data_IF_154458992446
#
_entry.id   IF_154458992446
#
_cell.length_a   1.000
_cell.length_b   1.000
_cell.length_c   1.000
_cell.angle_alpha   90.00
_cell.angle_beta   90.00
_cell.angle_gamma   90.00
#
_symmetry.space_group_name_H-M   'P 1'
#
loop_
_entity.id
_entity.type
_entity.pdbx_description
1 polymer ?
#
# COMPACT_ATOMS: atom_id res chain seq x y z
N UNK A 1 2.51 11.88 19.47
CA UNK A 1 4.02 11.92 19.38
C UNK A 1 4.98 10.87 18.74
N UNK A 2 4.84 9.92 19.96
CA UNK A 2 5.35 8.19 19.83
C UNK A 2 4.84 7.87 18.95
N UNK A 3 3.47 7.36 18.29
CA UNK A 3 3.54 6.54 16.76
C UNK A 3 3.78 7.79 15.68
N UNK A 4 4.15 9.08 15.53
CA UNK A 4 4.55 9.62 14.83
C UNK A 4 5.75 9.19 14.37
N UNK A 5 6.89 9.51 15.29
CA UNK A 5 8.00 8.96 15.46
C UNK A 5 8.79 7.50 15.23
N UNK A 6 7.45 6.99 15.40
CA UNK A 6 7.70 5.32 14.83
C UNK A 6 7.83 5.57 13.15
N UNK A 7 6.67 6.22 12.96
CA UNK A 7 6.59 6.39 11.09
C UNK A 7 7.45 7.04 10.56
N UNK A 8 7.92 8.91 10.84
CA UNK A 8 9.17 9.30 10.90
C UNK A 8 10.41 7.96 10.55
N UNK A 9 10.88 7.77 11.53
CA UNK A 9 11.57 6.75 11.55
C UNK A 9 12.23 5.82 10.70
N UNK A 10 10.68 5.22 10.61
CA UNK A 10 10.50 3.96 9.63
C UNK A 10 10.86 4.55 8.23
N UNK A 11 10.12 5.60 8.08
CA UNK A 11 10.40 6.40 6.44
C UNK A 11 11.88 6.68 6.67
N UNK A 12 12.78 7.18 7.29
CA UNK A 12 14.23 7.41 7.62
C UNK A 12 15.05 5.81 7.05
N UNK A 13 14.71 4.72 7.17
CA UNK A 13 15.50 3.54 7.49
C UNK A 13 15.43 3.24 5.81
N UNK A 14 14.09 3.43 5.33
CA UNK A 14 13.00 2.65 4.51
C UNK A 14 14.13 1.88 3.44
N UNK A 15 14.27 2.75 2.69
CA UNK A 15 15.50 3.02 2.00
C UNK A 15 17.03 2.36 1.93
N UNK A 16 17.40 1.47 3.58
CA UNK A 16 18.63 1.47 3.39
C UNK A 16 18.35 0.25 4.15
N UNK A 17 17.30 -0.13 5.00
CA UNK A 17 17.16 -1.09 5.98
C UNK A 17 15.38 -1.60 6.19
N UNK A 18 15.43 -2.34 4.89
CA UNK A 18 13.44 -2.77 5.20
C UNK A 18 12.99 -3.59 6.01
N UNK A 19 14.13 -3.84 6.50
CA UNK A 19 13.62 -5.01 7.90
C UNK A 19 13.59 -4.02 9.44
N UNK A 20 14.47 -3.29 9.51
CA UNK A 20 14.68 -2.51 10.34
C UNK A 20 13.36 -1.00 10.16
N UNK A 21 12.77 -0.88 8.89
CA UNK A 21 11.62 0.05 8.52
C UNK A 21 10.28 -0.60 8.98
N UNK A 22 10.64 -1.97 8.30
CA UNK A 22 9.16 -2.76 8.73
C UNK A 22 9.26 -3.17 10.29
N UNK A 23 9.77 -3.52 10.97
CA UNK A 23 9.54 -3.29 12.16
C UNK A 23 8.90 -2.42 13.23
N UNK A 24 9.46 -1.31 12.97
CA UNK A 24 8.51 0.15 13.20
C UNK A 24 7.31 0.41 12.42
N UNK A 25 7.07 0.14 11.43
CA UNK A 25 5.65 0.53 11.03
C UNK A 25 4.64 -0.60 11.65
N UNK A 26 5.44 -2.17 12.17
CA UNK A 26 4.71 -3.12 12.98
C UNK A 26 4.39 -2.43 14.37
N UNK A 27 5.11 -1.91 14.82
CA UNK A 27 4.67 -1.08 16.28
C UNK A 27 4.02 0.25 15.92
N UNK A 28 4.12 1.27 15.14
CA UNK A 28 2.80 1.87 14.81
C UNK A 28 1.48 1.58 14.84
N UNK A 29 0.96 -0.04 13.85
CA UNK A 29 -0.19 -0.46 13.53
C UNK A 29 -0.43 -1.07 14.86
N UNK A 30 0.55 -1.64 15.63
CA UNK A 30 0.04 -2.37 17.08
C UNK A 30 -0.25 -1.04 17.84
N UNK A 31 0.04 0.13 17.63
CA UNK A 31 -1.13 0.95 18.81
C UNK A 31 -2.29 1.24 18.30
N UNK A 32 -2.07 1.32 16.78
CA UNK A 32 -3.18 1.62 16.17
C UNK A 32 -4.71 0.59 16.23
N UNK A 33 -4.23 -0.85 16.45
CA UNK A 33 -5.04 -1.76 17.21
C UNK A 33 -5.38 -1.62 18.25
N UNK A 34 -4.22 -1.46 19.36
CA UNK A 34 -4.69 -1.35 20.60
C UNK A 34 -5.75 -0.14 21.10
N UNK A 35 -5.38 1.12 20.28
CA UNK A 35 -5.99 2.00 20.81
C UNK A 35 -7.55 2.13 20.02
N UNK A 36 -7.86 0.98 19.28
CA UNK A 36 -9.36 1.30 18.32
C UNK A 36 -9.64 2.09 17.35
N UNK A 37 -8.06 2.84 17.07
CA UNK A 37 -8.81 4.41 16.41
C UNK A 37 -9.54 4.13 15.03
N UNK A 38 -9.74 2.80 14.69
CA UNK A 38 -10.64 2.59 13.24
C UNK A 38 -10.65 1.08 13.69
N UNK A 39 -11.80 1.11 12.31
CA UNK A 39 -12.59 -0.09 12.39
C UNK A 39 -12.35 -0.70 11.25
N UNK A 40 -11.27 -1.84 10.77
CA UNK A 40 -10.74 -2.16 9.70
C UNK A 40 -12.06 -3.20 9.71
N UNK A 41 -12.98 -3.17 8.62
CA UNK A 41 -14.02 -3.96 8.18
C UNK A 41 -13.59 -5.28 7.01
N UNK A 42 -12.82 -4.28 6.07
CA UNK A 42 -12.24 -5.78 4.87
C UNK A 42 -11.32 -4.42 3.94
N UNK A 43 -10.52 -5.44 3.42
CA UNK A 43 -9.54 -4.72 2.28
C UNK A 43 -10.11 -5.17 0.83
N UNK A 44 -10.33 -4.31 -0.08
CA UNK A 44 -10.98 -4.06 -0.98
C UNK A 44 -10.18 -4.28 -2.12
N UNK A 45 -10.50 -5.72 -2.97
CA UNK A 45 -10.60 -6.07 -3.75
C UNK A 45 -10.54 -5.65 -5.33
N UNK A 46 -9.30 -4.97 -6.18
CA UNK A 46 -9.60 -4.05 -7.21
C UNK A 46 -10.66 -5.01 -8.23
N UNK A 47 -11.62 -4.00 -9.50
CA UNK A 47 -12.19 -4.63 -9.68
C UNK A 47 -11.86 -4.01 -11.32
N UNK A 48 -11.41 -4.32 -12.27
CA UNK A 48 -11.46 -3.62 -13.54
C UNK A 48 -12.08 -4.45 -14.49
N UNK A 49 -13.20 -3.21 -15.28
CA UNK A 49 -13.51 -3.89 -16.45
C UNK A 49 -12.34 -3.22 -17.75
N UNK A 50 -12.57 -4.38 -18.92
CA UNK A 50 -11.93 -4.12 -19.61
C UNK A 50 -12.32 -5.02 -20.52
N UNK A 51 -12.12 -4.82 -21.96
CA UNK A 51 -12.79 -5.11 -23.18
C UNK A 51 -11.94 -6.29 -23.33
N UNK A 52 -12.72 -7.39 -24.23
CA UNK A 52 -11.90 -8.68 -24.14
C UNK A 52 -10.44 -8.52 -25.36
N UNK A 53 -10.88 -7.25 -26.17
CA UNK A 53 -10.28 -7.10 -27.29
C UNK A 53 -8.97 -5.69 -26.78
N UNK A 54 -8.56 -5.95 -25.80
CA UNK A 54 -7.58 -4.78 -25.30
C UNK A 54 -6.84 -5.62 -24.58
N UNK A 55 -5.33 -5.99 -24.90
CA UNK A 55 -4.18 -6.52 -24.39
C UNK A 55 -3.37 -5.66 -23.55
N UNK A 56 -2.09 -6.18 -22.68
CA UNK A 56 -0.96 -5.53 -21.72
C UNK A 56 -1.40 -4.78 -20.76
N UNK A 57 -2.89 -4.64 -20.72
CA UNK A 57 -3.42 -4.08 -19.04
C UNK A 57 -2.69 -5.43 -17.92
N UNK A 58 -2.13 -4.20 -16.76
CA UNK A 58 -1.56 -5.41 -15.65
C UNK A 58 -1.89 -4.70 -14.42
N UNK A 59 -2.89 -4.85 -13.62
CA UNK A 59 -3.37 -4.48 -12.12
C UNK A 59 -2.09 -4.15 -11.37
N UNK A 60 -2.24 -3.25 -11.06
CA UNK A 60 -0.55 -2.91 -10.32
C UNK A 60 -1.79 -2.12 -8.62
N UNK A 61 -1.74 -3.67 -7.34
CA UNK A 61 -1.94 -2.79 -6.29
C UNK A 61 -1.81 -1.40 -5.70
N UNK A 62 -0.79 -1.58 -6.00
CA UNK A 62 0.15 0.26 -5.41
C UNK A 62 -0.70 1.22 -5.78
N UNK A 63 -1.00 0.85 -6.96
CA UNK A 63 -1.30 1.86 -7.99
C UNK A 63 -2.70 1.46 -8.66
N UNK A 64 -3.74 1.20 -7.80
CA UNK A 64 -5.02 0.58 -8.97
C UNK A 64 -6.01 1.27 -9.57
N UNK A 65 -5.65 2.49 -9.22
CA UNK A 65 -6.58 3.47 -10.66
C UNK A 65 -5.57 4.29 -11.86
N UNK A 66 -4.07 3.73 -11.71
CA UNK A 66 -3.37 4.03 -12.92
C UNK A 66 -2.97 3.07 -14.36
N UNK A 67 -3.50 3.73 -15.10
CA UNK A 67 -3.47 2.99 -16.08
C UNK A 67 -1.97 3.53 -17.13
N UNK A 68 -1.23 2.53 -17.61
CA UNK A 68 -0.21 2.62 -18.90
C UNK A 68 -0.42 2.32 -20.04
N UNK A 69 -1.12 3.09 -20.61
CA UNK A 69 -1.79 3.60 -21.97
C UNK A 69 -0.82 3.37 -22.73
N UNK A 70 0.30 3.44 -22.56
CA UNK A 70 1.71 3.36 -23.64
C UNK A 70 1.78 1.95 -24.09
N UNK A 71 1.32 0.80 -22.96
CA UNK A 71 1.84 -0.32 -22.81
C UNK A 71 0.19 -1.14 -23.22
N UNK A 72 -0.72 -0.52 -23.69
CA UNK A 72 -1.75 -1.37 -24.14
C UNK A 72 -1.82 -1.41 -25.61
N UNK A 73 -2.63 -2.30 -25.65
CA UNK A 73 -3.08 -2.78 -27.24
C UNK A 73 -3.66 -2.99 -27.83
N UNK A 74 -4.59 -3.17 -29.12
CA UNK A 74 -5.86 -3.87 -29.76
C UNK A 74 -5.12 -5.10 -30.34
#
# INVERSE_FOLDING_TARGET
PEYDALIDEGNQVSGVDRDAAAAKFIQAQEMLMNDAAAVFILDLPDIHVIRDDISGYVNNPAYPHVVFWHELSK
#
